data_IF_327712500765
#
_entry.id   IF_327712500765
#
_cell.length_a   1.000
_cell.length_b   1.000
_cell.length_c   1.000
_cell.angle_alpha   90.00
_cell.angle_beta   90.00
_cell.angle_gamma   90.00
#
_symmetry.space_group_name_H-M   'P 1'
#
loop_
_entity.id
_entity.type
_entity.pdbx_description
1 polymer ?
#
# COMPACT_ATOMS: atom_id res chain seq x y z
N UNK A 1 8.49 -0.48 -24.79
CA UNK A 1 7.23 -0.87 -23.76
C UNK A 1 7.49 0.41 -22.18
N UNK A 2 5.77 -0.15 -21.57
CA UNK A 2 5.79 0.90 -20.02
C UNK A 2 5.79 0.18 -19.15
N UNK A 3 5.35 0.42 -17.95
CA UNK A 3 4.81 -0.37 -16.93
C UNK A 3 4.05 0.72 -16.22
N UNK A 4 2.84 0.52 -16.30
CA UNK A 4 1.56 1.09 -15.77
C UNK A 4 1.57 0.81 -14.20
N UNK A 5 2.29 2.14 -13.25
CA UNK A 5 1.78 1.79 -12.12
C UNK A 5 0.49 2.82 -11.91
N UNK A 6 -0.66 2.71 -11.24
CA UNK A 6 -2.13 3.41 -11.00
C UNK A 6 -1.64 3.39 -9.10
N UNK A 7 -2.28 4.60 -9.24
CA UNK A 7 -2.15 5.17 -7.74
C UNK A 7 -0.42 5.90 -7.54
N UNK A 8 -0.54 6.18 -8.90
CA UNK A 8 1.33 7.04 -8.96
C UNK A 8 1.40 7.89 -7.88
N UNK A 9 0.21 9.35 -7.70
CA UNK A 9 0.22 10.24 -6.87
C UNK A 9 0.04 9.67 -5.45
N UNK A 10 -0.22 8.23 -4.89
CA UNK A 10 -0.15 7.88 -3.63
C UNK A 10 1.04 7.33 -3.16
N UNK A 11 1.34 7.26 -1.92
CA UNK A 11 2.17 6.97 -1.01
C UNK A 11 3.11 5.84 -1.74
N UNK A 12 2.49 4.91 -1.94
CA UNK A 12 3.60 3.56 -2.40
C UNK A 12 4.19 3.75 -3.92
N UNK A 13 2.73 4.02 -4.73
CA UNK A 13 2.83 4.48 -6.02
C UNK A 13 3.70 4.96 -6.34
N UNK A 14 3.80 6.46 -5.75
CA UNK A 14 4.89 7.41 -6.24
C UNK A 14 6.39 6.95 -5.70
N UNK A 15 6.71 6.37 -4.82
CA UNK A 15 7.81 5.50 -4.37
C UNK A 15 8.47 4.47 -5.53
N UNK A 16 7.39 3.65 -5.48
CA UNK A 16 7.49 2.48 -6.83
C UNK A 16 7.66 3.25 -8.41
N UNK A 17 6.90 4.09 -8.58
CA UNK A 17 7.28 4.89 -9.72
C UNK A 17 8.77 5.55 -10.16
N UNK A 18 9.15 6.31 -8.94
CA UNK A 18 10.52 6.94 -8.77
C UNK A 18 11.57 5.78 -8.91
N UNK A 19 11.82 4.89 -8.25
CA UNK A 19 12.42 3.54 -8.52
C UNK A 19 12.33 2.92 -9.45
N UNK A 20 11.25 2.53 -10.62
CA UNK A 20 11.21 2.41 -11.85
C UNK A 20 11.84 3.36 -12.38
N UNK A 21 11.55 4.62 -12.52
CA UNK A 21 12.36 5.55 -12.96
C UNK A 21 13.32 5.87 -13.15
N UNK A 22 14.10 5.25 -11.85
CA UNK A 22 16.14 5.67 -11.66
C UNK A 22 16.45 4.65 -11.88
N UNK A 23 16.00 3.26 -12.24
CA UNK A 23 16.07 2.12 -12.99
C UNK A 23 16.19 2.48 -14.70
N UNK A 24 15.36 3.13 -15.10
CA UNK A 24 15.39 3.49 -16.60
C UNK A 24 14.20 3.31 -17.22
N UNK A 25 13.18 2.46 -16.35
CA UNK A 25 12.11 2.16 -17.01
C UNK A 25 11.32 3.17 -17.26
N UNK A 26 10.41 3.18 -18.45
CA UNK A 26 9.45 3.70 -18.60
C UNK A 26 7.74 3.32 -17.95
N UNK A 27 7.35 4.86 -17.02
CA UNK A 27 6.24 4.73 -16.36
C UNK A 27 5.37 5.31 -17.10
N UNK A 28 4.08 4.34 -16.51
CA UNK A 28 3.04 4.93 -16.98
C UNK A 28 2.11 5.02 -15.71
N UNK A 29 1.91 6.43 -15.11
CA UNK A 29 1.55 6.57 -14.46
C UNK A 29 -0.53 7.35 -13.90
N UNK A 30 -1.18 6.56 -13.20
CA UNK A 30 -2.59 6.76 -13.25
C UNK A 30 -2.84 7.41 -11.63
N UNK A 31 -3.68 8.50 -11.64
CA UNK A 31 -4.24 8.33 -10.38
C UNK A 31 -5.39 9.70 -10.59
N UNK A 32 -6.47 9.91 -9.96
CA UNK A 32 -7.62 10.26 -9.63
C UNK A 32 -7.55 11.36 -8.77
N UNK A 33 -6.28 11.96 -7.98
CA UNK A 33 -5.99 12.58 -6.95
C UNK A 33 -7.24 12.78 -6.19
N UNK A 34 -8.18 11.66 -5.70
CA UNK A 34 -9.07 11.47 -5.11
C UNK A 34 -8.67 12.34 -3.62
N UNK A 35 -10.24 13.34 -2.75
CA UNK A 35 -9.73 14.18 -1.83
C UNK A 35 -10.16 12.96 -0.44
N UNK A 36 -9.56 12.22 -0.62
CA UNK A 36 -9.93 11.45 0.80
C UNK A 36 -9.27 11.88 1.65
N UNK A 37 -7.53 12.64 1.93
CA UNK A 37 -6.74 13.82 1.98
C UNK A 37 -6.60 14.73 1.34
N UNK A 38 -5.90 15.72 2.15
CA UNK A 38 -5.61 17.33 1.12
C UNK A 38 -4.65 16.34 -0.05
N UNK A 39 -5.10 16.95 -1.36
CA UNK A 39 -4.37 16.64 -2.50
C UNK A 39 -3.35 17.05 -2.62
N UNK A 40 -2.88 18.38 -1.93
CA UNK A 40 -1.95 18.68 -2.14
C UNK A 40 -0.73 17.61 -1.89
N UNK A 41 -0.52 17.22 -0.53
CA UNK A 41 0.43 16.19 -0.63
C UNK A 41 0.56 15.55 -1.67
N UNK A 42 -0.15 14.71 -2.08
CA UNK A 42 -0.50 14.20 -4.18
C UNK A 42 0.33 14.85 -4.67
N UNK A 43 0.43 15.62 -5.45
CA UNK A 43 0.63 17.06 -6.13
C UNK A 43 1.93 17.03 -5.52
N UNK A 44 2.68 17.54 -4.47
CA UNK A 44 3.92 17.52 -4.29
C UNK A 44 4.79 16.09 -4.27
N UNK A 45 4.12 14.61 -4.07
CA UNK A 45 4.56 13.42 -4.75
C UNK A 45 4.75 13.59 -5.52
N UNK A 46 3.92 13.18 -6.99
CA UNK A 46 4.28 13.55 -8.08
C UNK A 46 4.96 15.07 -8.87
N UNK A 47 5.28 16.23 -8.77
CA UNK A 47 6.13 17.39 -8.87
C UNK A 47 7.50 16.48 -9.71
N UNK A 48 8.43 15.76 -8.62
CA UNK A 48 9.70 15.43 -8.87
C UNK A 48 9.51 14.49 -10.00
N UNK A 49 8.38 13.65 -10.07
CA UNK A 49 8.02 12.29 -11.50
C UNK A 49 8.17 13.41 -12.80
N UNK A 50 7.21 14.43 -12.38
CA UNK A 50 6.87 15.03 -13.81
C UNK A 50 7.83 15.62 -14.41
N UNK A 51 8.91 15.94 -13.94
CA UNK A 51 10.42 16.58 -14.81
C UNK A 51 10.92 15.31 -15.11
N UNK A 52 10.82 13.98 -15.19
CA UNK A 52 11.54 12.44 -15.70
C UNK A 52 10.72 12.86 -17.80
N UNK A 53 11.58 12.39 -18.19
CA UNK A 53 11.29 12.17 -19.58
C UNK A 53 10.79 10.92 -20.01
N UNK A 54 10.91 9.96 -19.27
CA UNK A 54 10.45 8.29 -19.05
C UNK A 54 9.33 8.31 -18.47
N UNK A 55 8.45 9.60 -17.45
CA UNK A 55 7.09 9.17 -17.30
C UNK A 55 6.11 9.88 -17.96
N UNK A 56 5.38 9.34 -17.81
CA UNK A 56 4.14 10.00 -18.59
C UNK A 56 3.06 9.49 -17.63
N UNK A 57 2.00 10.94 -17.11
CA UNK A 57 1.30 11.10 -16.31
C UNK A 57 -0.28 11.19 -16.92
N UNK A 58 -1.21 10.22 -16.44
CA UNK A 58 -2.77 10.46 -16.89
C UNK A 58 -3.56 10.49 -15.31
N UNK A 59 -4.05 11.85 -15.11
CA UNK A 59 -5.05 11.85 -14.26
C UNK A 59 -6.44 11.31 -14.95
N UNK A 60 -6.98 9.97 -14.32
CA UNK A 60 -8.02 9.08 -14.33
C UNK A 60 -8.43 8.69 -13.18
N UNK A 61 -9.42 8.25 -13.71
CA UNK A 61 -9.89 6.95 -12.32
C UNK A 61 -9.79 5.45 -13.12
N UNK A 62 -9.53 4.58 -11.95
CA UNK A 62 -9.77 2.72 -12.18
C UNK A 62 -10.81 2.65 -12.89
N UNK A 63 -12.14 3.16 -12.31
CA UNK A 63 -13.08 2.69 -12.65
C UNK A 63 -14.14 3.37 -14.14
N UNK A 64 -13.20 3.97 -14.45
CA UNK A 64 -13.55 4.17 -15.81
C UNK A 64 -12.82 3.18 -16.70
N UNK A 65 -14.06 2.51 -16.78
CA UNK A 65 -13.50 1.44 -17.87
C UNK A 65 -13.61 2.10 -19.60
N UNK A 66 -13.78 2.76 -20.19
CA UNK A 66 -13.54 3.19 -21.56
C UNK A 66 -12.22 4.22 -21.50
N UNK A 67 -12.05 4.88 -20.20
CA UNK A 67 -10.49 5.89 -20.20
C UNK A 67 -9.10 4.39 -20.08
N UNK A 68 -9.43 3.52 -19.55
CA UNK A 68 -8.51 2.29 -19.25
C UNK A 68 -8.32 1.41 -20.61
N UNK A 69 -9.78 1.10 -21.15
CA UNK A 69 -9.56 0.69 -22.00
C UNK A 69 -8.44 1.24 -23.69
N UNK A 70 -9.16 2.32 -23.44
CA UNK A 70 -8.38 3.31 -24.59
C UNK A 70 -6.96 3.60 -24.09
N UNK A 71 -6.35 3.60 -22.62
CA UNK A 71 -5.36 3.64 -22.56
C UNK A 71 -4.58 2.12 -23.06
N UNK A 72 -4.72 1.23 -22.67
CA UNK A 72 -4.56 -0.07 -23.27
C UNK A 72 -4.47 0.06 -24.75
N UNK A 73 -4.94 0.37 -25.29
CA UNK A 73 -4.90 0.84 -26.86
C UNK A 73 -3.75 1.65 -27.35
N UNK A 74 -3.22 2.52 -26.81
CA UNK A 74 -2.35 3.53 -26.64
C UNK A 74 -1.25 3.18 -26.30
N UNK A 75 -1.06 2.96 -25.43
CA UNK A 75 0.35 2.93 -24.49
C UNK A 75 0.71 1.05 -24.73
N UNK A 76 1.54 0.65 -25.07
CA UNK A 76 2.39 -0.62 -24.80
C UNK A 76 2.62 -0.81 -23.83
N UNK A 77 1.56 -1.61 -22.78
CA UNK A 77 1.94 -1.84 -21.72
C UNK A 77 2.55 -3.43 -21.40
N UNK A 78 4.09 -3.85 -20.59
CA UNK A 78 4.42 -5.03 -20.60
C UNK A 78 4.12 -5.53 -18.91
N UNK A 79 3.64 -4.48 -18.48
CA UNK A 79 3.47 -5.41 -16.33
C UNK A 79 3.16 -3.89 -15.94
N UNK A 80 2.24 -4.24 -14.95
CA UNK A 80 1.18 -3.30 -14.13
C UNK A 80 1.68 -3.47 -12.72
N UNK A 81 1.45 -2.56 -11.92
CA UNK A 81 1.51 -2.22 -10.53
C UNK A 81 0.39 -1.69 -10.06
N UNK A 82 -0.53 -2.14 -9.69
CA UNK A 82 -2.16 -1.86 -9.59
C UNK A 82 -1.67 -1.23 -8.02
N UNK A 83 -2.02 -0.42 -7.89
CA UNK A 83 -1.67 -0.04 -6.23
C UNK A 83 -3.09 1.24 -6.06
N UNK A 84 -3.56 1.99 -6.95
CA UNK A 84 -4.92 2.97 -7.08
C UNK A 84 -6.14 1.45 -6.13
N UNK A 85 -6.56 2.30 -4.78
CA UNK A 85 -7.42 1.63 -4.14
C UNK A 85 -8.03 2.94 -3.03
N UNK A 86 -9.27 3.27 -2.50
CA UNK A 86 -9.44 3.30 -1.28
C UNK A 86 -9.04 2.77 0.03
N UNK A 87 -8.29 3.89 0.79
CA UNK A 87 -7.55 3.37 1.43
C UNK A 87 -8.61 3.07 2.80
N UNK A 88 -8.53 3.04 4.09
CA UNK A 88 -8.78 3.22 5.31
C UNK A 88 -9.33 2.11 5.74
N UNK A 89 -9.30 1.65 6.80
CA UNK A 89 -10.21 0.91 7.64
C UNK A 89 -11.22 1.17 8.39
N UNK A 90 -11.24 2.28 8.87
CA UNK A 90 -12.29 3.20 9.70
C UNK A 90 -13.59 3.75 8.81
N UNK A 91 -13.27 4.07 7.63
CA UNK A 91 -13.88 5.37 6.82
C UNK A 91 -14.51 4.29 5.69
N UNK A 92 -14.19 2.94 5.67
CA UNK A 92 -14.90 2.23 5.33
C UNK A 92 -16.30 2.03 5.76
N UNK A 93 -16.45 2.02 6.85
CA UNK A 93 -17.77 2.60 7.84
C UNK A 93 -18.61 3.08 7.54
N UNK A 94 -18.01 4.44 7.19
CA UNK A 94 -18.56 5.89 7.37
C UNK A 94 -19.06 6.34 5.42
N UNK A 95 -18.11 5.72 4.25
CA UNK A 95 -18.78 5.51 2.85
C UNK A 95 -18.43 3.83 2.49
N UNK A 96 -19.23 3.02 2.46
CA UNK A 96 -19.23 1.57 2.47
C UNK A 96 -19.39 1.63 0.53
N UNK A 97 -20.03 2.47 0.10
CA UNK A 97 -20.26 2.45 -1.63
C UNK A 97 -18.91 3.02 -2.27
N UNK A 98 -18.33 4.09 -1.52
CA UNK A 98 -17.22 4.29 -2.45
C UNK A 98 -15.65 3.04 -2.30
N UNK A 99 -15.83 2.61 -1.27
CA UNK A 99 -15.21 1.04 -1.12
C UNK A 99 -14.83 0.15 -2.21
N UNK A 100 -16.46 -0.26 -2.78
CA UNK A 100 -16.94 -1.00 -3.51
C UNK A 100 -16.99 -0.79 -4.90
N UNK A 101 -17.42 0.01 -4.82
CA UNK A 101 -16.86 1.08 -6.26
C UNK A 101 -15.73 0.82 -6.52
N UNK A 102 -14.60 2.10 -5.56
CA UNK A 102 -13.15 2.06 -6.11
C UNK A 102 -12.23 0.66 -6.00
N UNK A 103 -12.35 0.19 -4.64
CA UNK A 103 -11.33 -1.33 -4.94
C UNK A 103 -12.22 -2.78 -5.68
N UNK A 104 -13.20 -3.03 -5.49
CA UNK A 104 -13.90 -4.37 -6.24
C UNK A 104 -14.14 -3.77 -7.99
N UNK A 105 -14.44 -2.70 -8.18
CA UNK A 105 -15.16 -2.66 -9.47
C UNK A 105 -13.86 -1.65 -10.02
N UNK A 106 -13.32 -1.17 -9.41
CA UNK A 106 -11.66 -0.55 -9.81
C UNK A 106 -10.89 -1.33 -10.40
N UNK A 107 -11.05 -2.29 -9.23
CA UNK A 107 -9.96 -3.83 -9.86
C UNK A 107 -10.31 -5.00 -10.70
N UNK A 108 -11.82 -4.92 -10.86
CA UNK A 108 -12.43 -5.42 -12.13
C UNK A 108 -12.05 -4.94 -13.47
N UNK A 109 -11.86 -3.82 -13.74
CA UNK A 109 -11.74 -3.09 -14.44
C UNK A 109 -10.18 -3.36 -15.10
N UNK A 110 -9.16 -3.27 -14.26
CA UNK A 110 -7.93 -3.14 -14.36
C UNK A 110 -7.76 -4.81 -14.86
N UNK A 111 -8.30 -5.14 -14.30
CA UNK A 111 -8.22 -7.12 -14.81
C UNK A 111 -8.74 -7.25 -16.55
N UNK A 112 -9.72 -6.32 -16.54
CA UNK A 112 -10.37 -6.27 -17.96
C UNK A 112 -9.37 -5.81 -18.74
N UNK A 113 -8.38 -4.62 -18.59
CA UNK A 113 -7.88 -3.85 -19.00
C UNK A 113 -6.17 -4.76 -18.76
N UNK A 114 -6.02 -5.70 -18.24
CA UNK A 114 -5.23 -6.46 -18.58
C UNK A 114 -4.90 -7.97 -19.17
N UNK A 115 -6.32 -8.28 -19.07
CA UNK A 115 -6.41 -9.66 -20.32
C UNK A 115 -6.66 -9.31 -21.51
N UNK A 116 -6.47 -7.72 -21.74
CA UNK A 116 -6.52 -7.24 -23.57
C UNK A 116 -4.79 -6.46 -23.73
N UNK A 117 -3.95 -6.91 -22.89
CA UNK A 117 -2.82 -6.73 -23.45
C UNK A 117 -1.96 -7.72 -23.87
N UNK A 118 -1.80 -8.34 -25.27
CA UNK A 118 -1.01 -9.16 -26.16
C UNK A 118 0.17 -9.52 -24.97
N UNK A 119 0.99 -7.86 -24.58
CA UNK A 119 2.42 -9.02 -23.98
C UNK A 119 2.27 -8.48 -22.86
N UNK A 120 1.16 -8.33 -22.23
CA UNK A 120 1.22 -7.99 -20.29
C UNK A 120 2.28 -9.34 -19.51
N UNK A 121 3.59 -9.01 -18.98
CA UNK A 121 4.44 -10.41 -18.47
C UNK A 121 3.53 -10.40 -17.09
N UNK A 122 2.98 -9.96 -16.30
CA UNK A 122 3.04 -9.43 -14.82
C UNK A 122 2.00 -8.22 -14.33
N UNK A 123 1.08 -9.20 -13.83
CA UNK A 123 0.34 -8.35 -13.45
C UNK A 123 0.07 -8.36 -11.78
N UNK A 124 0.84 -6.92 -11.19
CA UNK A 124 1.29 -7.10 -9.41
C UNK A 124 0.04 -5.84 -8.94
N UNK A 125 -0.67 -6.46 -7.84
CA UNK A 125 -1.80 -5.49 -7.20
C UNK A 125 -1.17 -5.67 -5.73
N UNK A 126 -1.89 -4.43 -5.41
CA UNK A 126 -1.87 -4.51 -3.46
C UNK A 126 -3.10 -4.79 -3.22
N UNK A 127 -2.61 -5.99 -2.21
CA UNK A 127 -3.97 -6.38 -1.44
C UNK A 127 -3.54 -6.07 0.37
N UNK A 128 -3.84 -6.59 1.16
CA UNK A 128 -3.37 -5.92 2.57
C UNK A 128 -3.89 -6.91 3.97
N UNK A 129 -3.00 -7.02 4.53
CA UNK A 129 -2.80 -7.37 5.97
C UNK A 129 -4.41 -7.75 6.97
N UNK A 130 -5.11 -6.48 6.32
CA UNK A 130 -6.50 -6.51 6.88
C UNK A 130 -7.20 -7.98 6.33
N UNK A 131 -6.78 -8.56 5.16
CA UNK A 131 -7.79 -9.75 5.06
C UNK A 131 -7.69 -10.95 6.02
N UNK A 132 -6.28 -10.64 6.49
CA UNK A 132 -6.65 -11.69 7.54
C UNK A 132 -7.65 -11.81 8.81
N UNK A 133 -8.20 -10.43 9.15
CA UNK A 133 -9.54 -10.61 10.09
C UNK A 133 -9.28 -10.57 11.54
N UNK A 134 -10.52 -11.47 11.30
CA UNK A 134 -10.46 -12.79 12.65
C UNK A 134 -9.38 -13.29 13.37
N UNK A 135 -8.18 -13.61 12.12
CA UNK A 135 -6.90 -14.25 12.75
C UNK A 135 -6.37 -14.33 13.80
N UNK A 136 -6.15 -15.24 14.72
CA UNK A 136 -5.52 -15.17 15.94
C UNK A 136 -3.97 -15.79 15.95
N UNK A 137 -3.78 -16.36 15.09
CA UNK A 137 -2.71 -17.37 14.62
C UNK A 137 -1.55 -15.75 13.94
N UNK A 138 -0.59 -15.98 15.13
CA UNK A 138 0.81 -15.07 14.97
C UNK A 138 2.03 -15.73 14.37
N UNK A 139 3.14 -15.07 13.02
CA UNK A 139 2.82 -14.35 12.78
C UNK A 139 1.35 -14.41 11.71
N UNK A 140 0.95 -14.27 10.80
CA UNK A 140 0.06 -14.43 9.68
C UNK A 140 0.96 -14.83 8.43
N UNK A 141 0.88 -15.68 8.31
CA UNK A 141 1.43 -16.41 6.64
C UNK A 141 0.37 -16.55 5.27
N UNK A 142 0.62 -16.60 4.13
CA UNK A 142 0.13 -16.63 3.14
C UNK A 142 -1.18 -17.77 2.96
N UNK A 143 -1.06 -18.65 3.57
CA UNK A 143 -1.65 -19.57 3.33
C UNK A 143 -2.95 -19.79 4.50
N UNK A 144 -2.80 -18.73 5.58
CA UNK A 144 -3.69 -18.60 6.26
C UNK A 144 -5.23 -18.43 5.80
N UNK A 145 -6.18 -18.84 6.57
CA UNK A 145 -7.41 -18.73 5.96
C UNK A 145 -8.04 -17.57 6.25
N UNK A 146 -8.49 -17.27 5.12
CA UNK A 146 -8.84 -15.30 5.62
C UNK A 146 -10.69 -15.31 5.07
N UNK A 147 -10.93 -15.60 5.66
CA UNK A 147 -12.83 -15.75 5.29
C UNK A 147 -13.56 -15.21 6.50
N UNK A 148 -12.89 -14.46 7.07
CA UNK A 148 -13.51 -13.72 8.33
C UNK A 148 -13.25 -12.46 8.34
N UNK A 149 -13.36 -11.38 7.23
CA UNK A 149 -12.56 -10.21 7.71
C UNK A 149 -13.70 -9.85 8.54
N UNK A 150 -12.64 -8.23 9.12
CA UNK A 150 -13.90 -7.40 10.04
C UNK A 150 -13.82 -5.90 10.29
N UNK A 151 -13.87 -5.80 8.62
CA UNK A 151 -14.31 -4.32 7.67
C UNK A 151 -14.59 -4.83 6.69
N UNK A 152 -15.77 -4.05 5.91
CA UNK A 152 -15.47 -4.03 4.63
C UNK A 152 -14.15 -3.47 3.76
N UNK A 153 -13.42 -2.80 4.53
CA UNK A 153 -12.21 -2.35 3.42
C UNK A 153 -11.32 -3.83 3.14
N UNK A 154 -10.98 -4.62 4.77
CA UNK A 154 -10.79 -5.59 4.49
C UNK A 154 -11.49 -6.89 3.28
N UNK A 155 -12.84 -6.79 3.48
CA UNK A 155 -13.71 -7.67 2.55
C UNK A 155 -13.71 -7.25 0.96
N UNK A 156 -12.98 -6.02 0.63
CA UNK A 156 -13.21 -5.90 -1.12
C UNK A 156 -11.39 -5.69 -1.22
N UNK A 157 -10.88 -6.04 -0.43
CA UNK A 157 -9.21 -6.55 -0.49
C UNK A 157 -9.20 -8.13 -0.97
N UNK A 158 -10.16 -8.90 0.17
CA UNK A 158 -9.98 -10.21 -0.55
C UNK A 158 -10.84 -10.65 -1.67
N UNK A 159 -12.01 -9.35 -1.74
CA UNK A 159 -12.54 -9.61 -3.42
C UNK A 159 -11.56 -9.50 -4.57
N UNK A 160 -10.81 -8.96 -4.30
CA UNK A 160 -9.55 -8.24 -5.33
C UNK A 160 -8.87 -9.68 -5.55
N UNK A 161 -8.53 -10.38 -4.49
CA UNK A 161 -7.89 -11.69 -4.89
C UNK A 161 -8.64 -12.72 -4.93
N UNK A 162 -10.07 -13.31 -4.77
CA UNK A 162 -10.97 -14.39 -5.18
C UNK A 162 -10.98 -13.56 -7.38
N UNK A 163 -11.20 -12.67 -7.29
CA UNK A 163 -11.83 -11.98 -8.50
C UNK A 163 -10.14 -12.35 -9.47
N UNK A 164 -8.45 -12.12 -9.04
CA UNK A 164 -7.64 -11.99 -9.34
C UNK A 164 -7.72 -13.64 -10.14
N UNK A 165 -7.78 -14.36 -9.11
CA UNK A 165 -8.16 -15.74 -9.10
C UNK A 165 -8.14 -16.71 -10.15
N UNK A 166 -10.01 -15.97 -10.23
CA UNK A 166 -10.30 -16.13 -11.34
C UNK A 166 -10.64 -15.75 -12.71
N UNK A 167 -9.45 -14.80 -12.85
CA UNK A 167 -9.08 -14.32 -14.00
C UNK A 167 -7.77 -14.70 -14.60
N UNK A 168 -7.20 -15.10 -13.83
CA UNK A 168 -5.66 -16.43 -13.76
C UNK A 168 -6.46 -17.58 -14.46
N UNK A 169 -7.09 -18.06 -14.15
CA UNK A 169 -8.09 -19.41 -14.25
C UNK A 169 -8.70 -19.58 -15.86
N UNK A 170 -9.00 -18.30 -16.06
CA UNK A 170 -10.07 -17.57 -17.30
C UNK A 170 -9.18 -17.36 -18.70
N UNK A 171 -8.03 -15.92 -18.12
CA UNK A 171 -7.48 -16.14 -18.96
C UNK A 171 -5.94 -16.12 -18.78
N UNK A 172 -5.63 -17.16 -18.47
CA UNK A 172 -3.59 -17.38 -18.26
C UNK A 172 -3.39 -16.43 -17.83
N UNK A 173 -3.75 -15.26 -16.87
CA UNK A 173 -3.11 -13.95 -16.58
C UNK A 173 -1.66 -14.55 -15.26
N UNK A 174 -0.79 -13.77 -15.48
CA UNK A 174 0.64 -14.18 -15.02
C UNK A 174 0.49 -13.02 -13.30
N UNK A 175 -0.52 -12.98 -12.03
CA UNK A 175 -0.93 -12.21 -11.39
C UNK A 175 -0.14 -12.28 -9.85
N UNK A 176 0.43 -11.30 -8.97
CA UNK A 176 0.64 -11.50 -7.62
C UNK A 176 0.31 -10.25 -6.72
N UNK A 177 -0.22 -10.80 -5.55
CA UNK A 177 -1.01 -10.14 -5.04
C UNK A 177 -0.40 -10.01 -3.64
N UNK A 178 -0.14 -8.72 -3.27
CA UNK A 178 0.98 -8.22 -2.10
C UNK A 178 -0.09 -7.82 -0.74
N UNK A 179 0.25 -8.43 0.25
CA UNK A 179 -0.42 -8.30 1.29
C UNK A 179 0.42 -7.49 2.10
N UNK A 180 0.18 -5.77 2.25
CA UNK A 180 1.21 -5.05 2.64
C UNK A 180 0.53 -4.74 4.37
N UNK A 181 1.39 -4.65 5.35
CA UNK A 181 1.52 -4.34 6.34
C UNK A 181 0.93 -3.22 6.60
N UNK A 182 1.67 -2.26 7.57
CA UNK A 182 1.53 -0.75 8.15
C UNK A 182 2.77 -0.01 7.41
N UNK A 183 2.53 0.04 6.08
CA UNK A 183 4.01 0.49 5.69
C UNK A 183 4.04 2.04 6.13
N UNK A 184 5.24 2.82 6.55
CA UNK A 184 5.62 3.68 6.79
C UNK A 184 6.63 4.87 6.01
N UNK A 185 6.91 5.99 6.55
CA UNK A 185 8.04 6.54 5.66
C UNK A 185 8.13 7.99 5.37
N UNK A 186 8.76 8.33 4.33
CA UNK A 186 8.73 9.85 4.02
C UNK A 186 7.62 9.65 3.31
N UNK A 187 7.00 11.13 2.79
CA UNK A 187 5.74 11.03 1.71
C UNK A 187 4.33 10.09 2.57
N UNK A 188 4.72 9.51 3.92
CA UNK A 188 3.42 9.00 4.59
C UNK A 188 2.13 9.41 4.01
N UNK A 189 1.22 8.50 4.27
CA UNK A 189 -0.61 9.10 4.65
C UNK A 189 -0.82 9.39 5.83
N UNK A 190 -1.47 10.96 5.46
CA UNK A 190 -2.01 11.70 6.95
C UNK A 190 -2.88 11.26 8.06
N UNK A 191 -3.84 9.73 7.14
CA UNK A 191 -4.61 9.02 7.85
C UNK A 191 -3.90 7.53 8.64
N UNK A 192 -2.37 7.53 8.60
CA UNK A 192 -1.77 6.69 9.42
C UNK A 192 -1.08 7.39 10.86
N UNK A 193 -0.77 5.84 11.45
CA UNK A 193 -0.57 6.07 13.03
C UNK A 193 0.79 7.24 12.47
N UNK A 194 2.28 7.33 11.93
CA UNK A 194 3.23 7.69 12.01
C UNK A 194 3.05 8.95 11.61
N UNK A 195 2.11 9.43 10.83
CA UNK A 195 1.99 10.36 10.58
C UNK A 195 0.56 11.30 11.42
N UNK A 196 -0.05 10.54 12.47
CA UNK A 196 -0.60 11.52 13.45
C UNK A 196 -0.25 11.62 14.54
N UNK A 197 1.01 10.94 14.94
CA UNK A 197 1.57 10.68 15.93
C UNK A 197 2.77 11.71 15.49
N UNK A 198 3.35 12.31 14.66
CA UNK A 198 3.89 13.16 14.17
C UNK A 198 3.70 14.46 14.21
N UNK A 199 2.08 14.80 13.67
CA UNK A 199 1.35 15.80 14.15
C UNK A 199 1.05 16.16 15.66
N UNK A 200 0.45 15.63 15.94
CA UNK A 200 0.11 15.57 17.63
C UNK A 200 1.38 15.99 18.23
N UNK A 201 2.25 15.19 18.12
CA UNK A 201 3.54 15.70 18.96
C UNK A 201 4.24 17.32 18.60
N UNK A 202 3.84 17.37 17.16
CA UNK A 202 4.24 18.69 16.86
C UNK A 202 3.12 19.42 17.15
N UNK A 203 2.03 19.97 17.64
CA UNK A 203 0.91 20.44 17.59
C UNK A 203 0.92 20.72 19.52
N UNK A 204 1.24 19.56 19.91
CA UNK A 204 0.91 19.29 21.26
C UNK A 204 -0.56 19.04 21.47
N UNK A 205 -1.13 18.37 20.77
CA UNK A 205 -2.35 17.81 20.54
C UNK A 205 -2.08 16.27 21.25
N UNK A 206 -3.69 15.72 21.91
CA UNK A 206 -3.38 14.16 22.23
C UNK A 206 -3.21 13.63 21.14
N UNK A 207 -2.52 12.31 21.20
CA UNK A 207 -2.57 10.88 20.55
C UNK A 207 -3.57 9.76 21.34
N UNK A 208 -5.12 9.77 20.49
CA UNK A 208 -5.82 8.62 21.03
C UNK A 208 -5.07 6.97 20.60
N UNK A 209 -5.13 6.24 21.21
CA UNK A 209 -4.78 5.26 21.67
C UNK A 209 -5.83 4.34 22.27
N UNK A 210 -6.52 3.89 20.92
CA UNK A 210 -7.24 2.71 21.03
C UNK A 210 -7.08 1.01 21.76
N UNK A 211 -7.87 0.38 22.57
CA UNK A 211 -7.57 -0.98 22.99
C UNK A 211 -6.60 -0.58 24.22
N UNK A 212 -7.00 0.49 24.78
CA UNK A 212 -6.01 0.97 25.81
C UNK A 212 -4.40 0.92 25.86
N UNK A 213 -3.87 0.71 24.47
CA UNK A 213 -3.22 1.20 24.47
C UNK A 213 -2.06 -0.52 24.11
N UNK A 214 -2.71 -0.99 24.21
CA UNK A 214 -2.35 -2.53 23.95
C UNK A 214 -2.16 -3.03 22.36
N UNK A 215 -1.68 -2.05 21.91
CA UNK A 215 -1.63 -2.40 20.19
C UNK A 215 -0.22 -2.62 19.98
N UNK A 216 0.21 -3.90 18.80
CA UNK A 216 0.97 -3.54 18.04
C UNK A 216 0.83 -3.58 16.54
N UNK A 217 1.64 -3.58 15.85
CA UNK A 217 1.77 -3.61 14.60
C UNK A 217 3.14 -4.11 13.84
N UNK A 218 3.28 -4.24 13.06
CA UNK A 218 3.93 -4.64 12.13
C UNK A 218 4.82 -3.67 10.73
N UNK A 219 5.44 -2.70 11.25
CA UNK A 219 5.71 -1.12 10.71
C UNK A 219 6.94 -1.65 9.72
N UNK A 220 6.63 -1.68 8.56
CA UNK A 220 7.02 -1.55 7.75
C UNK A 220 7.76 -0.46 6.83
N UNK A 221 9.26 0.36 6.45
CA UNK A 221 9.53 1.09 6.20
C UNK A 221 9.47 1.08 4.17
N UNK A 222 9.17 2.47 4.20
CA UNK A 222 8.74 1.97 2.51
C UNK A 222 9.56 2.04 1.68
N UNK A 223 11.03 2.00 1.91
CA UNK A 223 11.88 1.49 0.46
C UNK A 223 12.21 -0.02 0.77
N UNK A 224 11.99 -0.50 1.94
CA UNK A 224 11.56 -1.76 2.03
C UNK A 224 10.56 -2.40 1.16
N UNK A 225 9.42 -1.72 1.46
CA UNK A 225 8.52 -2.29 0.62
C UNK A 225 8.36 -1.90 -1.10
N UNK A 226 8.94 -0.87 -1.68
CA UNK A 226 9.30 -0.47 -2.92
C UNK A 226 10.43 -1.52 -3.21
N UNK A 227 11.58 -2.30 -2.81
CA UNK A 227 12.29 -3.48 -3.12
C UNK A 227 11.77 -4.57 -3.07
N UNK A 228 10.95 -4.78 -2.27
CA UNK A 228 9.91 -6.08 -1.97
C UNK A 228 9.15 -5.76 -3.17
N UNK A 229 8.15 -4.67 -3.39
CA UNK A 229 7.80 -4.95 -5.06
C UNK A 229 7.65 -4.96 -6.36
N UNK A 230 9.35 -4.26 -5.84
CA UNK A 230 9.88 -4.39 -7.27
C UNK A 230 10.70 -5.76 -7.61
N UNK A 231 11.11 -6.71 -6.71
CA UNK A 231 11.56 -8.11 -6.93
C UNK A 231 10.81 -8.63 -7.25
N UNK A 232 9.18 -8.53 -6.73
CA UNK A 232 8.08 -9.46 -7.46
C UNK A 232 7.88 -9.25 -8.57
N UNK A 233 7.75 -7.74 -9.19
CA UNK A 233 7.17 -7.19 -10.24
C UNK A 233 8.54 -7.67 -11.41
N UNK A 234 9.66 -8.25 -11.04
CA UNK A 234 10.82 -8.73 -11.96
C UNK A 234 10.23 -9.78 -12.20
N UNK A 235 10.04 -10.38 -11.17
CA UNK A 235 9.87 -12.56 -11.31
C UNK A 235 8.95 -12.75 -11.35
N UNK A 236 8.06 -12.90 -12.40
CA UNK A 236 6.81 -13.41 -13.05
C UNK A 236 6.54 -14.32 -13.02
N UNK A 237 5.76 -15.35 -12.73
CA UNK A 237 5.39 -16.64 -12.80
C UNK A 237 5.91 -17.54 -14.24
N UNK A 238 6.33 -18.44 -14.53
CA UNK A 238 6.43 -18.83 -15.37
C UNK A 238 5.42 -19.64 -16.62
N UNK A 239 4.58 -20.12 -15.74
CA UNK A 239 2.74 -20.50 -15.91
C UNK A 239 2.15 -19.52 -15.73
N UNK A 240 0.59 -19.37 -16.19
CA UNK A 240 -0.27 -18.72 -15.29
C UNK A 240 -0.09 -18.71 -14.27
N UNK A 241 -0.28 -18.15 -13.11
CA UNK A 241 -0.62 -18.61 -11.99
C UNK A 241 -0.94 -16.98 -11.03
N UNK A 242 -1.95 -17.13 -9.80
CA UNK A 242 -1.90 -16.57 -8.79
C UNK A 242 -1.26 -17.04 -7.91
N UNK A 243 -0.17 -15.58 -7.04
CA UNK A 243 0.47 -15.48 -6.01
C UNK A 243 0.56 -14.75 -4.92
N UNK A 244 0.13 -14.87 -3.82
CA UNK A 244 0.35 -13.50 -2.72
C UNK A 244 1.48 -14.48 -2.18
N UNK A 245 1.77 -12.96 -1.35
CA UNK A 245 3.02 -12.77 -0.65
C UNK A 245 2.63 -11.43 0.28
N UNK A 246 2.86 -11.46 1.29
CA UNK A 246 3.50 -11.05 2.74
C UNK A 246 4.55 -9.99 1.75
N UNK A 247 4.54 -8.72 2.27
CA UNK A 247 5.54 -7.75 2.46
C UNK A 247 5.28 -7.54 3.43
N UNK A 248 6.33 -6.72 4.05
CA UNK A 248 6.14 -6.32 6.08
C UNK A 248 7.92 -7.04 6.37
N UNK A 249 7.66 -5.78 7.61
CA UNK A 249 9.39 -5.74 8.43
C UNK A 249 9.41 -7.30 9.16
N UNK A 250 7.84 -8.02 9.31
CA UNK A 250 8.16 -9.24 10.30
C UNK A 250 8.32 -9.38 11.61
N UNK A 251 8.12 -7.84 12.03
CA UNK A 251 8.56 -7.29 13.59
C UNK A 251 7.02 -6.64 14.10
N UNK A 252 6.40 -7.39 15.21
CA UNK A 252 5.42 -6.70 15.63
C UNK A 252 6.18 -5.39 16.88
N UNK A 253 5.68 -4.60 16.64
CA UNK A 253 6.15 -3.43 17.45
C UNK A 253 5.17 -2.72 18.53
N UNK A 254 5.59 -2.49 19.81
CA UNK A 254 4.91 -2.22 20.82
C UNK A 254 4.43 -0.63 20.30
N UNK A 255 3.08 -0.25 20.23
CA UNK A 255 2.47 1.00 19.70
C UNK A 255 3.37 2.35 20.36
N UNK A 256 3.28 2.52 21.67
CA UNK A 256 3.94 2.79 23.35
C UNK A 256 5.65 3.26 22.59
N UNK A 257 6.03 2.14 22.32
CA UNK A 257 7.85 2.31 22.23
C UNK A 257 7.85 3.17 20.76
N UNK A 258 7.02 2.98 19.72
CA UNK A 258 7.07 3.70 18.56
C UNK A 258 6.67 5.25 18.85
N UNK A 259 6.41 5.51 19.67
CA UNK A 259 5.78 6.80 20.40
C UNK A 259 6.87 7.67 20.93
N UNK A 260 7.74 6.66 21.55
CA UNK A 260 8.70 6.88 22.15
C UNK A 260 9.48 7.32 21.48
N UNK A 261 10.31 6.51 20.19
CA UNK A 261 10.86 6.85 18.89
C UNK A 261 10.50 8.13 18.57
N UNK A 262 9.23 8.75 18.29
CA UNK A 262 8.81 10.03 17.68
C UNK A 262 8.58 11.30 18.81
N UNK A 263 8.73 10.78 20.32
CA UNK A 263 9.06 11.71 21.06
C UNK A 263 10.70 12.23 20.83
N UNK A 264 11.29 11.29 20.87
CA UNK A 264 12.97 11.59 20.35
C UNK A 264 13.64 12.24 19.77
N UNK A 265 12.78 12.09 18.28
CA UNK A 265 13.24 12.68 17.28
C UNK A 265 12.50 13.83 17.17
N UNK A 266 11.66 14.23 18.14
CA UNK A 266 10.93 15.68 17.68
C UNK A 266 11.60 16.39 18.90
N UNK A 267 12.63 15.54 19.89
CA UNK A 267 12.48 16.45 21.16
C UNK A 267 11.49 17.21 22.39
N UNK A 268 10.16 16.39 22.20
CA UNK A 268 8.87 16.85 22.63
C UNK A 268 8.59 15.64 23.36
N UNK A 269 7.31 15.60 24.09
CA UNK A 269 6.75 14.30 25.06
C UNK A 269 5.21 14.55 24.16
N UNK A 270 4.51 12.98 24.32
CA UNK A 270 3.84 13.06 23.25
C UNK A 270 2.58 13.21 24.45
N UNK A 271 1.18 13.61 24.86
CA UNK A 271 0.23 13.34 25.26
C UNK A 271 -0.78 12.39 24.65
N UNK A 272 -0.38 11.45 25.63
CA UNK A 272 -1.50 10.15 25.39
C UNK A 272 -2.45 9.88 25.94
N UNK A 273 -3.86 10.05 24.93
CA UNK A 273 -5.42 9.14 26.17
C UNK A 273 -5.64 8.46 25.32
N UNK A 274 -5.33 7.21 26.18
CA UNK A 274 -6.29 5.99 26.24
C UNK A 274 -7.99 5.87 25.97
N UNK A 275 -7.78 4.97 24.64
CA UNK A 275 -9.45 4.79 24.67
C UNK A 275 -9.96 3.57 24.49
N UNK A 276 -11.25 2.66 24.50
CA UNK A 276 -11.73 1.54 24.31
C UNK A 276 -11.54 1.53 22.70
N UNK A 277 -11.10 -0.18 22.52
CA UNK A 277 -10.75 -0.56 21.10
C UNK A 277 -11.61 -0.34 20.32
N UNK A 278 -11.54 -0.63 19.50
CA UNK A 278 -12.82 -0.29 17.81
C UNK A 278 -13.35 -1.97 17.25
N UNK A 279 -14.00 -2.22 16.75
CA UNK A 279 -14.34 -4.15 16.80
C UNK A 279 -13.69 -3.92 14.99
N UNK A 280 -13.40 -2.80 14.33
CA UNK A 280 -12.87 -3.05 13.23
C UNK A 280 -11.12 -3.16 13.16
N UNK A 281 -10.64 -2.55 14.65
CA UNK A 281 -9.60 -3.14 14.51
C UNK A 281 -8.41 -4.33 15.30
N UNK A 282 -7.54 -4.75 14.74
CA UNK A 282 -7.15 -6.04 14.71
C UNK A 282 -5.81 -5.66 15.92
N UNK A 283 -5.81 -6.32 17.25
CA UNK A 283 -4.94 -5.87 18.43
C UNK A 283 -3.15 -5.80 17.65
N UNK A 284 -3.12 -6.84 17.07
CA UNK A 284 -1.59 -7.32 17.10
C UNK A 284 -1.37 -8.05 15.74
N UNK A 285 -0.86 -7.47 14.67
CA UNK A 285 0.03 -7.93 13.32
C UNK A 285 1.59 -8.02 13.36
N UNK A 286 1.76 -9.45 12.51
CA UNK A 286 2.95 -9.42 12.26
C UNK A 286 3.20 -10.42 11.35
N UNK A 287 3.84 -10.52 10.30
CA UNK A 287 3.83 -11.42 8.91
C UNK A 287 4.45 -12.03 9.15
N UNK A 288 4.28 -13.13 8.59
CA UNK A 288 5.27 -14.75 7.82
C UNK A 288 5.64 -13.91 6.42
N UNK A 289 6.97 -13.90 6.20
CA UNK A 289 7.66 -13.48 5.19
C UNK A 289 8.59 -14.12 4.32
N UNK A 290 8.28 -15.30 4.88
CA UNK A 290 9.56 -16.28 4.75
C UNK A 290 9.11 -17.13 2.95
N UNK A 291 7.95 -16.93 2.23
CA UNK A 291 8.08 -17.32 0.57
C UNK A 291 8.66 -16.12 0.20
N UNK A 292 8.47 -15.00 0.53
CA UNK A 292 8.93 -14.09 -0.55
C UNK A 292 10.68 -13.79 -0.40
N UNK A 293 10.89 -14.03 1.36
CA UNK A 293 12.82 -14.42 1.23
C UNK A 293 12.97 -15.57 0.52
N UNK A 294 12.26 -16.44 0.47
CA UNK A 294 12.62 -17.59 -0.32
C UNK A 294 12.87 -17.78 -1.86
N UNK A 295 11.74 -16.84 -2.46
CA UNK A 295 11.49 -16.61 -3.91
C UNK A 295 12.22 -15.55 -4.59
N UNK A 296 12.04 -14.51 -3.64
CA UNK A 296 12.71 -13.21 -4.40
C UNK A 296 14.35 -12.85 -3.72
N UNK A 297 14.29 -13.74 -2.63
CA UNK A 297 15.76 -13.02 -2.06
C UNK A 297 15.98 -11.81 -1.18
N UNK A 298 14.11 -11.46 -0.96
CA UNK A 298 14.16 -10.08 -0.20
C UNK A 298 13.78 -10.42 1.20
N UNK A 299 14.22 -9.29 1.80
CA UNK A 299 14.47 -9.12 3.09
C UNK A 299 14.23 -7.29 3.57
N UNK A 300 13.85 -6.94 4.46
CA UNK A 300 13.28 -5.87 5.34
C UNK A 300 14.85 -5.52 6.17
N UNK A 301 15.21 -4.47 5.98
CA UNK A 301 16.47 -3.80 6.33
C UNK A 301 16.52 -2.85 7.57
N UNK A 302 15.17 -2.12 7.26
CA UNK A 302 15.15 -0.56 8.15
C UNK A 302 14.59 -1.20 8.87
N UNK A 303 14.78 -0.93 10.31
CA UNK A 303 14.18 -0.82 11.92
C UNK A 303 13.07 0.35 12.04
N UNK A 304 12.43 0.49 13.24
CA UNK A 304 11.66 1.11 13.22
C UNK A 304 11.83 2.42 13.65
N UNK A 305 13.30 2.05 14.75
CA UNK A 305 14.62 3.38 15.13
C UNK A 305 15.21 3.75 14.56
N UNK A 306 15.44 3.10 13.26
CA UNK A 306 15.89 3.81 12.18
C UNK A 306 14.93 4.70 11.19
N UNK A 307 13.49 4.26 10.83
CA UNK A 307 13.17 4.84 9.83
C UNK A 307 11.95 6.07 10.26
N UNK A 308 11.76 6.27 11.54
CA UNK A 308 11.07 7.21 12.69
C UNK A 308 11.37 8.20 12.12
N UNK A 309 13.17 8.49 12.67
CA UNK A 309 13.96 9.58 12.88
C UNK A 309 13.59 10.29 10.98
N UNK A 310 13.98 9.28 9.92
CA UNK A 310 14.35 9.50 8.45
C UNK A 310 13.06 10.21 8.08
N UNK A 311 11.29 9.63 8.67
CA UNK A 311 9.82 10.57 8.69
C UNK A 311 10.08 11.50 9.44
N UNK A 312 10.36 11.78 10.69
CA UNK A 312 10.39 12.78 11.59
C UNK A 312 11.16 14.29 10.73
N UNK A 313 12.20 14.35 10.03
CA UNK A 313 12.95 14.81 9.14
C UNK A 313 12.21 15.28 8.14
N UNK A 314 11.64 14.43 7.50
CA UNK A 314 11.12 14.46 6.02
C UNK A 314 9.66 15.49 6.55
N UNK A 315 8.76 15.47 7.73
CA UNK A 315 7.68 16.08 7.89
C UNK A 315 8.23 17.10 8.58
N UNK A 316 9.26 17.63 8.88
CA UNK A 316 9.27 18.96 9.54
C UNK A 316 9.39 19.60 8.18
N UNK A 317 10.79 19.20 7.16
CA UNK A 317 11.04 19.93 5.80
C UNK A 317 10.22 20.10 5.70
N UNK A 318 8.67 18.88 4.86
CA UNK A 318 7.59 19.15 3.95
C UNK A 318 6.74 20.47 4.87
N UNK A 319 6.77 20.58 6.24
CA UNK A 319 5.84 21.31 6.89
C UNK A 319 6.90 22.70 7.18
N UNK A 320 7.88 23.01 6.91
CA UNK A 320 8.85 23.72 6.97
C UNK A 320 8.97 24.41 8.68
N UNK A 321 9.02 23.26 9.61
CA UNK A 321 9.00 23.44 10.65
C UNK A 321 10.23 23.75 11.58
#
# INVERSE_FOLDING_TARGET
MSILVTGAAGFIGSHVARALLVRGERVLGIDNFSDYYDPVLKFARLKPLRDDKAFTFLEADITDQETMLTLAAQHSIDRIVHLAAQPGVRHSLVDPYLYVNTNVMGHLVMLELARRLPDLKHFVYASSSSVYGSNRKQPFATGDRVDHPISLYAATKRADELLTETYVHLYELKATGLRYFTVYGPWGRPDMSPYIFAKAIHDGAPINLYHLGFVKRDYSYIDDIVAGTLAVLDKPTEAPAHRLYNLAASRSEDILDVIKLFEKAFGKEARVELKPGEPADMQETSADISEAVRDFGWQPKVTVAEGVPKFVQWFKEYNRL
#
